data_IF_521928532473
#
_entry.id   IF_521928532473
#
_cell.length_a   1.000
_cell.length_b   1.000
_cell.length_c   1.000
_cell.angle_alpha   90.00
_cell.angle_beta   90.00
_cell.angle_gamma   90.00
#
_symmetry.space_group_name_H-M   'P 1'
#
loop_
_entity.id
_entity.type
_entity.pdbx_description
1 polymer ?
#
# COMPACT_ATOMS: atom_id res chain seq x y z
N UNK A 1 -16.51 -2.99 -3.39
CA UNK A 1 -15.89 -2.98 -1.95
C UNK A 1 -14.87 -2.76 -1.82
N UNK A 2 -14.49 -2.24 -0.58
CA UNK A 2 -13.03 -1.15 -0.65
C UNK A 2 -12.59 -2.71 0.76
N UNK A 3 -11.06 -2.40 0.83
CA UNK A 3 -10.60 -2.94 1.79
C UNK A 3 -9.19 -2.40 2.08
N UNK A 4 -8.86 -2.32 3.70
CA UNK A 4 -7.82 -1.62 4.27
C UNK A 4 -6.58 -2.56 3.89
N UNK A 5 -5.29 -1.97 3.40
CA UNK A 5 -4.17 -2.46 3.34
C UNK A 5 -3.33 -2.01 3.99
N UNK A 6 -2.54 -2.60 5.42
CA UNK A 6 -1.55 -2.49 5.87
C UNK A 6 -0.13 -2.68 5.45
N UNK A 7 0.78 -2.28 5.12
CA UNK A 7 2.32 -2.66 4.92
C UNK A 7 3.17 -2.53 5.91
N UNK A 8 3.94 -3.20 6.49
CA UNK A 8 5.05 -2.89 7.54
C UNK A 8 6.40 -3.48 6.71
N UNK A 9 7.42 -3.09 6.98
CA UNK A 9 8.80 -3.33 6.49
C UNK A 9 9.25 -4.58 6.95
N UNK A 10 9.35 -5.71 6.49
CA UNK A 10 10.06 -6.95 6.67
C UNK A 10 11.25 -6.40 7.63
N UNK A 11 12.08 -5.61 8.20
CA UNK A 11 12.76 -5.51 8.89
C UNK A 11 12.91 -4.51 9.68
N UNK A 12 13.76 -4.34 10.99
CA UNK A 12 13.62 -2.76 11.75
C UNK A 12 14.85 -1.54 11.19
N UNK A 13 14.54 -0.84 11.74
CA UNK A 13 15.34 0.36 11.10
C UNK A 13 15.35 0.62 9.17
N UNK A 14 14.22 0.60 9.01
CA UNK A 14 14.13 0.48 7.46
C UNK A 14 14.34 1.67 6.98
N UNK A 15 13.58 2.58 7.81
CA UNK A 15 13.62 4.44 7.19
C UNK A 15 15.61 4.77 7.51
N UNK A 16 15.64 4.74 8.24
CA UNK A 16 17.14 5.12 8.42
C UNK A 16 18.10 3.78 7.54
N UNK A 17 17.91 3.30 7.39
CA UNK A 17 19.38 1.81 6.48
C UNK A 17 18.67 1.54 5.41
N UNK A 18 18.20 2.52 4.82
CA UNK A 18 17.66 1.77 2.92
C UNK A 18 18.52 1.72 2.30
N UNK A 19 18.96 0.61 1.90
CA UNK A 19 19.70 0.15 0.97
C UNK A 19 19.73 1.08 -0.56
N UNK A 20 20.85 0.98 -1.67
CA UNK A 20 19.87 1.10 -2.70
C UNK A 20 18.84 0.08 -3.65
N UNK A 21 18.80 -0.89 -3.29
CA UNK A 21 17.71 -1.80 -3.96
C UNK A 21 16.32 -1.53 -3.10
N UNK A 22 16.05 -1.71 -1.90
CA UNK A 22 15.15 -1.02 -0.75
C UNK A 22 14.71 0.51 -1.44
N UNK A 23 15.42 1.54 -1.72
CA UNK A 23 15.28 2.72 -2.47
C UNK A 23 14.57 2.45 -3.54
N UNK A 24 15.10 1.96 -4.21
CA UNK A 24 13.99 1.75 -6.20
C UNK A 24 13.06 1.16 -6.09
N UNK A 25 13.00 -0.24 -4.63
CA UNK A 25 12.05 -0.42 -4.73
C UNK A 25 10.46 0.33 -3.91
N UNK A 26 10.98 1.04 -3.24
CA UNK A 26 9.76 2.11 -2.29
C UNK A 26 9.45 2.78 -3.53
N UNK A 27 10.38 3.16 -4.39
CA UNK A 27 10.03 4.59 -5.58
C UNK A 27 9.02 3.93 -6.68
N UNK A 28 9.05 2.07 -6.83
CA UNK A 28 8.71 2.04 -7.97
C UNK A 28 7.11 1.56 -7.08
N UNK A 29 7.14 1.31 -5.86
CA UNK A 29 5.63 0.91 -5.14
C UNK A 29 5.52 2.58 -5.13
N UNK A 30 5.54 3.65 -5.09
CA UNK A 30 5.02 4.99 -5.63
C UNK A 30 3.97 4.92 -7.01
N UNK A 31 5.17 4.04 -7.65
CA UNK A 31 4.63 4.25 -9.14
C UNK A 31 3.37 3.77 -9.31
N UNK A 32 3.50 2.57 -8.42
CA UNK A 32 2.55 1.47 -8.74
C UNK A 32 1.28 2.07 -8.15
N UNK A 33 1.23 2.58 -6.55
CA UNK A 33 0.22 3.36 -5.98
C UNK A 33 -0.15 4.74 -7.29
N UNK A 34 0.12 5.09 -7.87
CA UNK A 34 -0.14 6.22 -8.40
C UNK A 34 -0.84 5.61 -9.83
N UNK A 35 -0.36 5.15 -10.91
CA UNK A 35 -1.28 4.23 -11.43
C UNK A 35 -2.06 3.80 -11.29
N UNK A 36 -2.31 2.89 -9.89
CA UNK A 36 -3.46 2.45 -9.61
C UNK A 36 -4.82 3.30 -8.73
N UNK A 37 -4.29 4.61 -8.49
CA UNK A 37 -4.96 5.52 -8.07
C UNK A 37 -5.75 6.42 -9.19
N UNK A 38 -4.60 6.34 -10.71
CA UNK A 38 -5.55 7.10 -11.61
C UNK A 38 -6.37 5.63 -12.23
N UNK A 39 -6.42 4.44 -12.17
CA UNK A 39 -7.25 3.95 -12.42
C UNK A 39 -8.98 3.63 -11.70
N UNK A 40 -8.32 4.38 -10.57
CA UNK A 40 -9.65 4.25 -9.40
C UNK A 40 -9.60 2.98 -8.81
N UNK A 41 -8.86 2.41 -8.53
CA UNK A 41 -8.11 1.37 -7.55
C UNK A 41 -7.92 2.10 -6.38
N UNK A 42 -6.86 2.59 -6.26
CA UNK A 42 -6.50 3.20 -4.79
C UNK A 42 -7.12 4.84 -4.51
N UNK A 43 -8.10 4.62 -3.14
CA UNK A 43 -8.86 5.53 -2.53
C UNK A 43 -7.73 6.59 -2.31
N UNK A 44 -6.53 6.29 -1.06
CA UNK A 44 -6.09 7.13 -0.52
C UNK A 44 -5.09 5.91 -0.57
N UNK A 45 -3.83 6.68 -0.23
CA UNK A 45 -2.75 5.91 0.23
C UNK A 45 -1.62 6.75 1.39
N UNK A 46 -0.74 6.18 2.28
CA UNK A 46 -0.14 7.32 3.24
C UNK A 46 0.79 6.28 3.59
N UNK A 47 1.66 6.84 4.92
CA UNK A 47 2.03 5.90 6.13
C UNK A 47 2.39 6.91 7.03
N UNK A 48 2.55 6.41 8.02
CA UNK A 48 2.55 7.26 9.28
C UNK A 48 3.89 7.80 9.15
N UNK A 49 3.99 8.93 9.70
CA UNK A 49 5.66 9.51 9.80
C UNK A 49 6.67 9.08 10.99
N UNK A 50 6.66 8.46 11.47
CA UNK A 50 7.43 7.51 12.52
C UNK A 50 8.30 6.85 12.42
N UNK A 51 9.39 6.59 13.01
CA UNK A 51 10.47 5.76 13.00
C UNK A 51 10.29 4.48 12.47
N UNK A 52 9.46 3.89 12.52
CA UNK A 52 8.96 2.48 12.24
C UNK A 52 7.44 2.71 11.36
N UNK A 53 7.58 3.21 10.26
CA UNK A 53 6.18 3.68 9.85
C UNK A 53 5.48 2.25 9.28
N UNK A 54 3.59 2.48 8.83
CA UNK A 54 3.18 1.97 8.30
C UNK A 54 2.31 2.73 7.28
N UNK A 55 2.70 1.44 6.10
CA UNK A 55 1.18 2.12 5.11
C UNK A 55 0.28 1.84 5.38
N UNK A 56 -0.72 2.68 4.46
CA UNK A 56 -1.91 2.54 4.68
C UNK A 56 -2.53 2.39 3.65
N UNK A 57 -3.51 1.63 2.79
CA UNK A 57 -3.96 2.07 1.55
C UNK A 57 -5.19 1.48 1.79
N UNK A 58 -6.55 2.31 1.71
CA UNK A 58 -7.76 1.90 1.03
C UNK A 58 -7.86 2.20 -0.58
N UNK A 59 -8.59 0.91 -0.84
CA UNK A 59 -8.32 0.21 -2.21
C UNK A 59 -9.15 0.21 -2.69
N UNK A 60 -10.12 -0.52 -3.98
CA UNK A 60 -11.53 -0.82 -4.40
C UNK A 60 -11.49 -1.91 -5.17
N UNK A 61 -11.81 -2.69 -5.41
CA UNK A 61 -11.46 -4.16 -5.68
C UNK A 61 -12.86 -4.77 -5.63
N UNK A 62 -13.72 -5.86 -6.68
CA UNK A 62 -14.59 -6.53 -7.13
C UNK A 62 -14.91 -7.34 -5.74
N UNK A 63 -13.36 -7.81 -5.21
CA UNK A 63 -13.84 -9.46 -4.47
C UNK A 63 -12.20 -9.21 -3.99
N UNK A 64 -11.98 -10.19 -2.69
CA UNK A 64 -11.29 -10.14 -1.77
C UNK A 64 -9.90 -10.88 -2.45
N UNK A 65 -9.80 -11.63 -3.68
CA UNK A 65 -9.07 -12.19 -4.37
C UNK A 65 -8.25 -11.27 -4.76
N UNK A 66 -9.28 -10.38 -6.08
CA UNK A 66 -8.50 -9.20 -6.73
C UNK A 66 -8.12 -8.12 -5.89
N UNK A 67 -8.22 -7.75 -4.82
CA UNK A 67 -7.66 -7.04 -4.00
C UNK A 67 -6.16 -7.07 -3.77
N UNK A 68 -6.34 -8.95 -3.11
CA UNK A 68 -4.98 -9.39 -2.57
C UNK A 68 -3.50 -9.70 -4.26
N UNK A 69 -4.56 -9.72 -5.48
CA UNK A 69 -3.89 -9.54 -6.37
C UNK A 69 -3.22 -8.44 -6.83
N UNK A 70 -3.76 -7.17 -6.59
CA UNK A 70 -3.36 -5.77 -6.71
C UNK A 70 -2.44 -5.37 -5.77
N UNK A 71 -2.26 -5.70 -4.30
CA UNK A 71 -1.53 -5.91 -3.23
C UNK A 71 -0.25 -6.63 -3.71
N UNK A 72 -0.66 -7.59 -4.50
CA UNK A 72 0.78 -8.22 -4.69
C UNK A 72 1.59 -8.16 -5.69
N UNK A 73 1.00 -7.53 -6.45
CA UNK A 73 1.69 -6.76 -7.77
C UNK A 73 2.59 -5.15 -7.21
N UNK A 74 2.63 -5.13 -6.29
CA UNK A 74 3.21 -4.02 -5.71
C UNK A 74 4.69 -4.16 -5.69
N UNK A 75 5.76 -3.76 -6.22
CA UNK A 75 7.56 -4.39 -6.40
C UNK A 75 7.35 -4.47 -4.67
N UNK A 76 7.28 -3.53 -3.98
CA UNK A 76 8.10 -3.35 -2.57
C UNK A 76 7.37 -4.93 -1.61
N UNK A 77 6.31 -5.29 -2.28
CA UNK A 77 5.72 -6.51 -1.31
C UNK A 77 6.47 -7.80 -2.45
N UNK A 78 6.56 -7.65 -3.71
CA UNK A 78 7.27 -8.82 -4.47
C UNK A 78 8.45 -9.06 -4.01
N UNK A 79 8.67 -7.74 -3.71
CA UNK A 79 11.05 -7.94 -3.41
C UNK A 79 10.80 -8.33 -2.07
N UNK A 80 9.51 -8.83 -1.16
CA UNK A 80 9.67 -8.84 0.22
C UNK A 80 10.02 -7.83 1.34
N UNK A 81 10.13 -6.53 0.43
CA UNK A 81 10.36 -5.61 1.50
C UNK A 81 9.52 -5.04 2.37
N UNK A 82 8.33 -5.00 1.81
CA UNK A 82 7.00 -5.15 2.88
C UNK A 82 6.35 -5.98 3.00
N UNK A 83 5.47 -5.93 3.87
CA UNK A 83 4.57 -7.47 4.30
C UNK A 83 3.26 -6.78 4.63
N UNK A 84 2.11 -7.05 3.33
CA UNK A 84 1.02 -6.47 3.76
C UNK A 84 0.03 -7.49 4.76
N UNK A 85 -0.88 -6.70 5.07
CA UNK A 85 -2.16 -7.32 5.57
C UNK A 85 -3.23 -6.69 4.93
N UNK A 86 -4.50 -7.42 4.31
CA UNK A 86 -5.86 -7.15 3.65
C UNK A 86 -6.78 -6.96 4.77
N UNK A 87 -7.48 -6.33 4.79
CA UNK A 87 -8.81 -6.61 5.87
C UNK A 87 -9.95 -6.03 4.95
N UNK A 88 -11.19 -6.98 4.52
CA UNK A 88 -12.29 -6.13 4.17
C UNK A 88 -12.42 -4.98 5.54
N UNK A 89 -12.89 -3.55 4.47
CA UNK A 89 -13.11 -2.48 4.79
C UNK A 89 -14.58 -2.07 4.14
N UNK A 90 -14.95 -1.00 5.51
CA UNK A 90 -16.07 -0.16 5.01
C UNK A 90 -15.86 1.39 5.28
N UNK A 91 -16.11 2.39 4.08
CA UNK A 91 -16.13 3.26 4.57
C UNK A 91 -17.28 4.16 5.25
N UNK A 92 -16.93 4.49 6.13
CA UNK A 92 -18.70 5.44 6.77
C UNK A 92 -18.45 6.65 6.57
N UNK A 93 -17.61 7.08 6.73
CA UNK A 93 -17.60 9.06 6.78
C UNK A 93 -16.26 9.01 5.56
N UNK A 94 -16.14 10.15 4.46
CA UNK A 94 -15.39 11.10 4.56
C UNK A 94 -15.51 11.89 3.81
N UNK A 95 -14.59 12.94 4.12
CA UNK A 95 -14.38 14.39 3.48
C UNK A 95 -13.70 14.25 2.03
N UNK A 96 -12.67 12.85 1.80
CA UNK A 96 -12.18 12.73 0.40
C UNK A 96 -13.33 12.76 -0.61
N UNK A 97 -12.82 12.77 -1.86
CA UNK A 97 -13.29 13.30 -2.96
C UNK A 97 -13.05 11.60 -3.40
N UNK A 98 -13.59 10.42 -3.11
CA UNK A 98 -13.71 9.09 -3.87
C UNK A 98 -14.16 8.87 -4.68
N UNK A 99 -14.16 9.38 -6.11
CA UNK A 99 -14.80 9.07 -7.33
C UNK A 99 -15.21 8.49 -7.91
#
# INVERSE_FOLDING_TARGET
MEFLVLLRPTRPDFVQSMTEEETRAVGQHLEHLKAAAAAGKVLVAGRSMTDNPVGVEIIEADSEEEARKLVEQDPAVKEGIMRPEILPFRVAVSALKVR
#
